data_IF_640890109644
#
_entry.id   IF_640890109644
#
_cell.length_a   1.000
_cell.length_b   1.000
_cell.length_c   1.000
_cell.angle_alpha   90.00
_cell.angle_beta   90.00
_cell.angle_gamma   90.00
#
_symmetry.space_group_name_H-M   'P 1'
#
loop_
_entity.id
_entity.type
_entity.pdbx_description
1 polymer ?
#
# COMPACT_ATOMS: atom_id res chain seq x y z
N UNK A 1 37.64 12.42 2.40
CA UNK A 1 37.10 11.22 1.61
C UNK A 1 35.67 10.48 3.31
N UNK A 2 36.43 10.44 3.98
CA UNK A 2 35.11 9.25 5.07
C UNK A 2 34.13 9.84 5.59
N UNK A 3 34.55 11.39 5.35
CA UNK A 3 32.93 11.90 6.43
C UNK A 3 31.69 12.08 5.93
N UNK A 4 31.51 11.50 4.61
CA UNK A 4 29.68 11.92 3.98
C UNK A 4 29.48 10.66 4.18
N UNK A 5 29.89 9.50 4.27
CA UNK A 5 29.59 7.95 4.63
C UNK A 5 29.36 7.63 5.81
N UNK A 6 29.43 8.38 7.11
CA UNK A 6 28.78 8.36 8.08
C UNK A 6 27.63 9.02 8.45
N UNK A 7 26.94 9.99 7.11
CA UNK A 7 25.39 10.52 7.25
C UNK A 7 24.57 10.10 6.67
N UNK A 8 24.82 9.28 6.26
CA UNK A 8 23.78 8.20 5.25
C UNK A 8 23.92 7.13 5.32
N UNK A 9 22.39 6.94 6.09
CA UNK A 9 22.10 5.26 6.43
C UNK A 9 21.54 4.65 4.81
N UNK A 10 22.48 4.18 4.07
CA UNK A 10 22.69 3.78 2.80
C UNK A 10 23.24 3.17 2.17
N UNK A 11 23.00 2.20 1.16
CA UNK A 11 24.22 1.50 0.61
C UNK A 11 24.27 2.23 -0.43
N UNK A 12 25.66 2.35 -1.09
CA UNK A 12 25.49 3.15 -1.99
C UNK A 12 26.56 2.05 -2.71
N UNK A 13 25.97 1.77 -4.19
CA UNK A 13 26.71 0.43 -5.08
C UNK A 13 26.47 1.36 -6.39
N UNK A 14 27.82 1.45 -6.99
CA UNK A 14 28.34 1.49 -8.48
C UNK A 14 28.17 0.37 -9.12
N UNK A 15 27.60 1.27 -10.14
CA UNK A 15 26.81 0.00 -11.76
C UNK A 15 27.18 0.39 -12.75
N UNK A 16 27.62 -0.72 -13.62
CA UNK A 16 27.95 -1.07 -14.99
C UNK A 16 26.54 -0.58 -15.73
N UNK A 17 26.53 -0.48 -17.04
CA UNK A 17 25.78 -0.81 -17.99
C UNK A 17 25.03 -1.48 -18.45
N UNK A 18 25.50 -2.90 -17.76
CA UNK A 18 24.54 -4.26 -17.82
C UNK A 18 23.96 -4.49 -16.99
N UNK A 19 23.79 -3.49 -15.57
CA UNK A 19 23.84 -3.72 -14.12
C UNK A 19 24.28 -4.63 -13.03
N UNK A 20 25.66 -4.97 -13.68
CA UNK A 20 26.46 -5.36 -12.87
C UNK A 20 27.19 -4.94 -11.77
N UNK A 21 27.28 -4.92 -10.33
CA UNK A 21 27.48 -3.81 -9.35
C UNK A 21 28.95 -3.91 -9.13
N UNK A 22 29.44 -2.82 -9.99
CA UNK A 22 31.23 -3.20 -9.92
C UNK A 22 31.90 -2.35 -8.82
N UNK A 23 31.05 -1.70 -7.82
CA UNK A 23 31.40 -1.77 -6.05
C UNK A 23 30.35 -1.42 -5.42
N UNK A 24 30.86 -1.28 -3.95
CA UNK A 24 29.66 -1.60 -3.06
C UNK A 24 30.20 -0.71 -1.88
N UNK A 25 29.74 0.01 -0.59
CA UNK A 25 29.39 0.60 0.30
C UNK A 25 29.87 -0.09 1.69
N UNK A 26 30.62 -0.01 3.12
CA UNK A 26 30.63 -1.07 3.71
C UNK A 26 29.53 -0.83 4.39
N UNK A 27 28.87 0.38 4.17
CA UNK A 27 26.98 0.27 4.59
C UNK A 27 26.61 -0.57 4.24
N UNK A 28 26.82 -2.18 3.29
CA UNK A 28 25.82 -3.06 3.09
C UNK A 28 26.17 -4.05 4.80
N UNK A 29 27.43 -3.77 5.04
CA UNK A 29 27.30 -4.41 6.50
C UNK A 29 26.12 -4.30 7.53
N UNK A 30 26.12 -3.07 7.55
CA UNK A 30 24.76 -3.22 8.34
C UNK A 30 23.77 -2.67 8.08
N UNK A 31 23.37 -2.53 6.83
CA UNK A 31 21.90 -2.13 6.41
C UNK A 31 21.36 -3.68 5.64
N UNK A 32 22.50 -4.15 5.07
CA UNK A 32 22.14 -5.76 4.21
C UNK A 32 22.43 -6.94 5.23
N UNK A 33 23.12 -6.40 6.05
CA UNK A 33 23.99 -7.70 6.85
C UNK A 33 25.03 -8.46 5.86
N UNK A 34 25.21 -7.60 4.92
CA UNK A 34 26.11 -8.65 3.79
C UNK A 34 27.62 -7.98 3.56
N UNK A 35 28.40 -9.02 3.43
CA UNK A 35 30.17 -8.68 3.24
C UNK A 35 29.70 -7.78 1.57
N UNK A 36 30.22 -6.59 1.43
CA UNK A 36 30.21 -5.76 -0.08
C UNK A 36 30.45 -6.23 -0.99
N UNK A 37 31.45 -7.36 -1.12
CA UNK A 37 31.83 -8.24 -1.84
C UNK A 37 31.09 -9.27 -2.27
N UNK A 38 30.06 -9.49 -1.31
CA UNK A 38 28.75 -10.54 -2.02
C UNK A 38 27.31 -9.84 -2.99
N UNK A 39 28.11 -8.46 -2.93
CA UNK A 39 27.01 -7.72 -3.78
C UNK A 39 27.10 -7.52 -5.48
N UNK A 40 28.22 -7.71 -5.42
CA UNK A 40 29.17 -7.36 -6.59
C UNK A 40 29.29 -8.42 -7.68
N UNK A 41 28.96 -7.90 -9.21
CA UNK A 41 28.46 -8.15 -10.40
C UNK A 41 26.75 -8.28 -10.15
N UNK A 42 26.30 -10.02 -10.62
CA UNK A 42 25.19 -10.09 -10.01
C UNK A 42 24.36 -10.34 -9.22
N UNK A 43 25.62 -9.99 -7.41
CA UNK A 43 24.75 -10.43 -6.39
C UNK A 43 23.81 -9.49 -5.86
N UNK A 44 23.90 -8.55 -6.47
CA UNK A 44 22.38 -7.25 -5.45
C UNK A 44 21.01 -7.79 -6.75
N UNK A 45 21.38 -8.11 -7.52
CA UNK A 45 19.71 -8.95 -8.48
C UNK A 45 19.52 -10.08 -7.93
N UNK A 46 20.54 -11.09 -7.78
CA UNK A 46 19.57 -12.37 -7.10
C UNK A 46 19.30 -12.50 -5.96
N UNK A 47 19.35 -11.14 -5.30
CA UNK A 47 18.74 -11.23 -3.97
C UNK A 47 17.54 -10.04 -4.15
N UNK A 48 16.92 -9.53 -5.35
CA UNK A 48 15.70 -9.09 -5.46
C UNK A 48 14.37 -9.94 -5.50
N UNK A 49 13.43 -9.64 -4.98
CA UNK A 49 12.21 -10.75 -4.90
C UNK A 49 11.96 -10.46 -6.82
N UNK A 50 11.89 -11.94 -6.45
CA UNK A 50 11.18 -12.18 -8.53
C UNK A 50 10.54 -11.48 -8.79
N UNK A 51 9.25 -10.75 -8.24
CA UNK A 51 7.99 -9.88 -8.21
C UNK A 51 8.52 -8.49 -9.07
N UNK A 52 9.52 -8.08 -8.19
CA UNK A 52 9.98 -6.86 -8.21
C UNK A 52 11.18 -6.79 -9.26
N UNK A 53 11.88 -8.07 -9.89
CA UNK A 53 12.82 -7.88 -10.91
C UNK A 53 12.13 -7.35 -12.08
N UNK A 54 11.31 -7.28 -12.48
CA UNK A 54 10.58 -7.14 -13.84
C UNK A 54 10.71 -5.37 -13.93
N UNK A 55 10.51 -4.73 -12.54
CA UNK A 55 10.58 -3.06 -12.61
C UNK A 55 12.18 -2.79 -12.11
N UNK A 56 12.91 -3.69 -11.66
CA UNK A 56 13.67 -2.93 -11.86
C UNK A 56 14.64 -3.40 -12.67
N UNK A 57 14.79 -4.34 -13.29
CA UNK A 57 15.34 -4.26 -15.04
C UNK A 57 14.88 -3.50 -15.84
N UNK A 58 13.40 -2.69 -16.05
CA UNK A 58 12.74 -1.47 -16.57
C UNK A 58 13.80 -0.49 -15.91
N UNK A 59 14.03 -0.16 -14.76
CA UNK A 59 14.75 0.95 -13.94
C UNK A 59 15.86 1.07 -15.08
N UNK A 60 16.25 -0.12 -14.52
CA UNK A 60 17.95 0.32 -15.74
C UNK A 60 17.86 0.31 -17.09
N UNK A 61 17.09 -0.27 -17.98
CA UNK A 61 16.46 0.02 -19.10
C UNK A 61 16.79 1.85 -19.54
N UNK A 62 15.37 1.90 -18.41
CA UNK A 62 15.30 3.59 -18.95
C UNK A 62 17.01 4.39 -18.41
N UNK A 63 16.74 4.08 -16.94
CA UNK A 63 18.45 4.42 -16.95
C UNK A 63 19.67 4.55 -18.51
N UNK A 64 19.34 3.32 -19.18
CA UNK A 64 20.41 3.39 -20.33
C UNK A 64 20.26 4.17 -21.57
N UNK A 65 18.52 4.16 -21.51
CA UNK A 65 18.08 4.88 -22.53
C UNK A 65 18.29 6.87 -22.41
N UNK A 66 18.81 7.40 -20.99
CA UNK A 66 19.16 8.17 -20.92
C UNK A 66 18.46 8.93 -19.75
N UNK A 67 17.59 8.36 -18.98
CA UNK A 67 16.47 8.92 -18.00
C UNK A 67 17.55 9.16 -16.83
N UNK A 68 17.68 10.42 -16.03
CA UNK A 68 18.77 11.21 -15.10
C UNK A 68 18.74 10.55 -13.84
N UNK A 69 17.44 9.91 -13.60
CA UNK A 69 17.25 9.25 -12.20
C UNK A 69 15.91 8.42 -12.42
N UNK A 70 15.63 7.59 -11.45
CA UNK A 70 14.73 6.59 -11.22
C UNK A 70 14.58 5.77 -9.64
N UNK A 71 13.46 6.15 -9.13
CA UNK A 71 13.29 5.66 -8.11
C UNK A 71 11.72 4.31 -8.25
N UNK A 72 12.14 3.46 -7.01
CA UNK A 72 11.49 2.42 -6.92
C UNK A 72 11.46 1.16 -5.58
N UNK A 73 10.21 0.96 -5.12
CA UNK A 73 10.51 -0.03 -3.98
C UNK A 73 10.56 -1.08 -4.62
N UNK A 74 11.01 -2.05 -3.97
CA UNK A 74 11.77 -3.71 -3.91
C UNK A 74 12.04 -4.59 -2.62
N UNK A 75 12.28 -5.75 -2.84
CA UNK A 75 12.88 -6.60 -1.56
C UNK A 75 13.20 -7.17 -1.91
N UNK A 76 14.76 -7.24 -1.27
CA UNK A 76 15.74 -7.48 -0.96
C UNK A 76 16.24 -8.78 -0.05
N UNK A 77 16.22 -9.45 -0.11
CA UNK A 77 16.50 -10.95 0.57
C UNK A 77 17.95 -10.94 1.42
N UNK A 78 17.44 -10.70 2.40
CA UNK A 78 18.73 -10.45 3.69
C UNK A 78 19.34 -11.97 4.39
N UNK A 79 20.56 -11.62 4.84
CA UNK A 79 21.06 -13.25 5.30
C UNK A 79 20.18 -13.36 6.89
N UNK A 80 19.70 -15.00 6.81
CA UNK A 80 19.40 -14.92 8.17
C UNK A 80 19.89 -15.12 9.16
N UNK A 81 19.62 -15.14 10.33
CA UNK A 81 20.11 -14.74 11.89
C UNK A 81 19.02 -16.45 12.40
N UNK A 82 19.20 -17.49 12.14
CA UNK A 82 18.60 -18.82 12.48
C UNK A 82 18.03 -20.22 11.51
N UNK A 83 17.13 -20.58 11.86
CA UNK A 83 16.97 -22.28 10.94
C UNK A 83 15.54 -22.39 10.70
N UNK A 84 14.72 -21.55 10.48
CA UNK A 84 13.49 -21.15 9.64
C UNK A 84 13.59 -21.14 8.37
N UNK A 85 12.31 -21.44 7.57
CA UNK A 85 12.91 -22.11 5.77
C UNK A 85 11.15 -21.24 5.42
N UNK A 86 10.99 -19.66 5.35
CA UNK A 86 10.48 -18.77 4.87
C UNK A 86 11.50 -17.79 4.35
N UNK A 87 11.47 -17.91 3.01
CA UNK A 87 12.44 -16.53 2.90
C UNK A 87 12.80 -15.00 3.53
N UNK A 88 13.76 -14.25 4.13
CA UNK A 88 13.79 -12.87 4.48
C UNK A 88 14.25 -12.26 4.13
N UNK A 89 12.72 -11.81 3.06
CA UNK A 89 12.89 -10.15 2.57
C UNK A 89 12.34 -9.42 2.73
N UNK A 90 13.06 -7.62 3.48
CA UNK A 90 12.92 -6.51 3.55
C UNK A 90 12.59 -5.78 2.78
N UNK A 91 11.44 -5.05 2.87
CA UNK A 91 11.57 -3.68 2.06
C UNK A 91 12.37 -2.97 1.94
N UNK A 92 12.99 -2.07 0.95
CA UNK A 92 13.82 -0.73 0.14
C UNK A 92 13.77 -0.34 -0.57
N UNK A 93 13.85 1.34 -0.26
CA UNK A 93 13.71 2.12 -1.40
C UNK A 93 14.89 2.12 -2.80
N UNK A 94 14.79 2.00 -3.95
CA UNK A 94 16.40 1.89 -4.29
C UNK A 94 16.03 3.47 -5.45
N UNK A 95 17.25 4.13 -5.80
CA UNK A 95 17.53 5.12 -6.34
C UNK A 95 18.56 5.02 -7.52
N UNK A 96 18.66 5.36 -8.20
CA UNK A 96 19.47 5.16 -9.57
C UNK A 96 19.58 6.52 -9.84
N UNK A 97 21.17 6.99 -9.82
CA UNK A 97 21.15 8.38 -10.53
C UNK A 97 22.24 7.87 -11.43
N UNK A 98 22.02 8.73 -12.69
CA UNK A 98 22.90 8.57 -13.37
C UNK A 98 24.47 9.87 -12.88
N UNK A 99 25.99 8.80 -13.40
CA UNK A 99 26.66 9.51 -12.57
C UNK A 99 27.78 10.52 -14.05
N UNK A 100 27.74 11.63 -13.37
CA UNK A 100 28.37 12.78 -14.47
C UNK A 100 29.60 13.07 -15.35
N UNK A 101 30.35 11.87 -14.41
CA UNK A 101 31.81 11.28 -14.80
C UNK A 101 31.95 10.19 -16.44
N UNK A 102 31.08 9.16 -16.07
CA UNK A 102 31.10 7.96 -16.93
C UNK A 102 29.30 7.65 -17.41
N UNK A 103 29.36 7.61 -18.72
CA UNK A 103 28.13 7.69 -19.47
C UNK A 103 27.37 6.62 -19.18
N UNK A 104 28.41 5.38 -18.57
CA UNK A 104 27.56 4.17 -18.94
C UNK A 104 28.05 3.57 -17.54
N UNK A 105 28.31 4.26 -16.41
CA UNK A 105 28.11 3.81 -14.79
C UNK A 105 26.81 4.68 -14.14
N UNK A 106 26.37 3.66 -13.37
CA UNK A 106 25.45 4.23 -12.62
C UNK A 106 25.40 4.52 -11.30
N UNK A 107 25.08 5.23 -9.99
CA UNK A 107 24.80 5.12 -9.24
C UNK A 107 23.34 4.67 -8.61
N UNK A 108 23.47 3.67 -7.05
CA UNK A 108 22.37 3.19 -6.89
C UNK A 108 22.69 3.55 -5.25
N UNK A 109 21.56 4.11 -4.48
CA UNK A 109 21.26 4.40 -3.58
C UNK A 109 20.18 3.44 -2.67
N UNK A 110 20.38 2.70 -2.01
CA UNK A 110 19.34 1.32 -1.51
C UNK A 110 19.15 1.83 0.31
N UNK A 111 18.15 2.37 0.27
CA UNK A 111 17.85 2.77 1.78
C UNK A 111 16.56 2.13 2.50
N UNK A 112 16.76 1.18 3.89
CA UNK A 112 15.75 0.88 4.25
C UNK A 112 14.40 1.76 4.17
N UNK A 113 12.86 0.71 3.79
CA UNK A 113 12.05 2.01 4.05
C UNK A 113 11.06 0.88 4.92
N UNK A 114 11.22 1.08 6.03
CA UNK A 114 10.51 0.51 7.51
C UNK A 114 8.98 1.64 7.25
N UNK A 115 9.18 2.19 6.89
CA UNK A 115 7.57 3.27 6.90
C UNK A 115 6.63 2.25 5.63
N UNK A 116 6.59 1.41 4.57
CA UNK A 116 5.89 0.71 3.94
C UNK A 116 4.99 -0.28 4.77
N UNK A 117 6.04 -0.93 5.41
CA UNK A 117 5.25 -2.10 6.51
C UNK A 117 4.34 -1.30 7.35
N UNK A 118 4.62 -0.05 8.22
CA UNK A 118 3.90 0.43 9.19
C UNK A 118 2.61 1.07 8.45
N UNK A 119 2.64 1.84 7.14
CA UNK A 119 1.79 2.37 6.26
C UNK A 119 0.39 1.27 5.47
N UNK A 120 1.43 -0.05 5.59
CA UNK A 120 0.17 -1.31 4.97
C UNK A 120 -0.38 -1.48 6.49
N UNK A 121 0.34 -1.91 7.74
CA UNK A 121 -0.56 -1.99 8.68
C UNK A 121 -1.73 -1.03 8.98
N UNK A 122 -1.19 0.36 8.87
CA UNK A 122 -2.63 1.36 9.28
C UNK A 122 -3.72 1.18 8.18
N UNK A 123 -3.21 0.67 6.75
CA UNK A 123 -4.22 0.89 5.78
C UNK A 123 -5.23 -0.37 5.95
N UNK A 124 -4.49 -1.62 6.30
CA UNK A 124 -5.42 -2.95 6.86
C UNK A 124 -6.15 -2.38 8.15
N UNK A 125 -5.66 -2.02 9.08
CA UNK A 125 -6.61 -1.51 10.60
C UNK A 125 -7.89 -0.58 9.77
N UNK A 126 -7.29 0.48 9.07
CA UNK A 126 -8.25 1.21 8.40
C UNK A 126 -9.47 0.86 7.58
N UNK A 127 -8.99 -0.28 6.92
CA UNK A 127 -9.71 -1.22 5.83
C UNK A 127 -10.94 -2.06 7.03
N UNK A 128 -10.60 -2.14 8.07
CA UNK A 128 -10.80 -3.06 8.62
C UNK A 128 -11.96 -2.83 9.45
N UNK A 129 -11.80 -1.37 10.12
CA UNK A 129 -13.03 -0.06 10.60
C UNK A 129 -13.88 0.32 9.98
N UNK A 130 -13.06 0.16 8.38
CA UNK A 130 -14.89 0.89 7.54
C UNK A 130 -15.26 -0.54 7.00
N UNK A 131 -14.98 -1.51 7.03
CA UNK A 131 -15.65 -2.81 7.20
C UNK A 131 -17.07 -3.22 8.11
N UNK A 132 -16.01 -2.73 9.47
CA UNK A 132 -16.98 -3.14 10.35
C UNK A 132 -18.04 -1.89 10.93
N UNK A 133 -17.92 -0.65 10.13
CA UNK A 133 -18.99 0.50 10.12
C UNK A 133 -19.76 0.35 9.01
N UNK A 134 -19.59 -0.76 7.74
CA UNK A 134 -20.39 -0.46 6.94
C UNK A 134 -21.45 -1.40 7.34
N UNK A 135 -21.23 -2.87 8.44
CA UNK A 135 -21.85 -3.71 8.95
C UNK A 135 -22.44 -3.18 9.53
N UNK A 136 -22.11 -1.84 10.46
CA UNK A 136 -23.38 -1.55 11.44
C UNK A 136 -24.32 -0.42 10.84
N UNK A 137 -23.73 0.20 9.66
CA UNK A 137 -24.71 0.74 9.10
C UNK A 137 -26.06 -0.23 8.85
N UNK A 138 -25.52 -0.90 8.24
CA UNK A 138 -26.35 -2.08 7.27
C UNK A 138 -27.60 -2.36 8.41
N UNK A 139 -27.08 -2.88 9.19
CA UNK A 139 -27.97 -3.35 10.06
C UNK A 139 -28.57 -2.16 10.96
N UNK A 140 -27.88 -0.85 10.88
CA UNK A 140 -29.07 0.02 12.13
C UNK A 140 -30.18 0.22 10.99
N UNK A 141 -30.15 0.59 9.36
CA UNK A 141 -30.85 0.43 7.94
C UNK A 141 -31.67 -0.44 8.02
N UNK A 142 -31.44 -1.56 7.54
CA UNK A 142 -32.12 -2.84 8.16
C UNK A 142 -33.45 -2.39 9.44
N UNK A 143 -32.99 -2.63 10.69
CA UNK A 143 -33.60 -2.65 11.92
C UNK A 143 -34.90 -1.26 12.01
N UNK A 144 -33.98 -0.02 11.68
CA UNK A 144 -35.01 1.44 11.20
C UNK A 144 -36.10 0.94 10.46
N UNK A 145 -35.74 0.33 9.04
CA UNK A 145 -36.85 0.13 8.01
C UNK A 145 -37.82 -0.76 8.41
N UNK A 146 -37.32 -2.22 9.06
CA UNK A 146 -38.44 -2.65 10.25
C UNK A 146 -39.59 -2.30 11.10
N UNK A 147 -38.72 -1.42 11.55
CA UNK A 147 -39.02 -0.73 12.80
C UNK A 147 -40.39 -0.13 12.36
N UNK A 148 -40.24 0.87 11.17
CA UNK A 148 -41.08 2.40 10.67
C UNK A 148 -42.06 1.47 9.83
N UNK A 149 -41.55 0.09 9.18
CA UNK A 149 -42.72 -0.41 8.67
C UNK A 149 -44.13 -0.60 8.96
N UNK A 150 -43.56 -1.09 10.70
CA UNK A 150 -44.78 -1.01 11.62
C UNK A 150 -45.70 -0.70 11.95
N UNK A 151 -45.22 0.96 11.83
CA UNK A 151 -46.26 2.01 12.65
C UNK A 151 -46.60 3.16 11.73
N UNK A 152 -46.03 2.72 10.11
CA UNK A 152 -46.61 3.17 8.79
C UNK A 152 -47.63 2.57 8.15
N UNK A 153 -47.85 0.94 8.20
CA UNK A 153 -49.11 -0.24 8.15
C UNK A 153 -50.01 0.27 9.09
N UNK A 154 -50.32 0.14 10.39
CA UNK A 154 -51.03 1.19 11.11
C UNK A 154 -51.55 2.17 10.86
N UNK A 155 -50.99 3.10 10.40
CA UNK A 155 -51.21 4.66 10.48
C UNK A 155 -52.38 4.64 8.72
N UNK A 156 -51.45 3.86 7.59
CA UNK A 156 -52.29 3.75 6.31
C UNK A 156 -53.59 2.91 6.66
N UNK A 157 -53.29 1.84 7.55
CA UNK A 157 -54.81 1.29 7.62
C UNK A 157 -55.77 2.20 9.00
N UNK A 158 -55.28 2.59 9.68
CA UNK A 158 -56.08 3.78 10.09
C UNK A 158 -56.73 4.96 9.77
N UNK A 159 -56.29 5.71 8.17
CA UNK A 159 -56.77 6.08 7.29
C UNK A 159 -57.89 5.29 6.22
N UNK A 160 -57.91 4.37 5.70
CA UNK A 160 -58.59 3.71 4.99
C UNK A 160 -59.47 3.00 5.73
N UNK A 161 -59.58 2.91 7.00
CA UNK A 161 -61.13 2.15 7.62
C UNK A 161 -61.64 3.73 8.08
N UNK A 162 -61.01 5.05 8.29
CA UNK A 162 -61.39 6.17 8.37
C UNK A 162 -62.44 6.73 6.94
N UNK A 163 -61.91 6.36 5.38
CA UNK A 163 -62.24 6.80 4.13
C UNK A 163 -62.96 5.60 4.04
N UNK A 164 -63.50 4.52 4.46
CA UNK A 164 -64.62 3.28 4.17
C UNK A 164 -65.87 3.84 5.00
N UNK A 165 -66.05 4.93 5.77
CA UNK A 165 -67.10 4.87 6.39
C UNK A 165 -67.69 4.01 7.53
N UNK A 166 -66.86 2.76 8.01
CA UNK A 166 -67.25 1.86 8.73
C UNK A 166 -67.83 1.71 10.13
N UNK A 167 -67.92 3.31 10.53
CA UNK A 167 -68.32 3.92 11.87
C UNK A 167 -69.24 5.12 12.05
N UNK A 168 -70.10 5.36 10.57
CA UNK A 168 -71.06 6.19 9.79
C UNK A 168 -70.68 7.38 9.70
N UNK A 169 -71.45 8.01 8.67
CA UNK A 169 -71.13 9.00 7.86
C UNK A 169 -70.57 10.67 8.15
N UNK A 170 -69.02 10.90 7.70
CA UNK A 170 -68.93 11.72 8.07
C UNK A 170 -69.77 13.26 8.48
N UNK A 171 -70.04 14.17 9.40
CA UNK A 171 -70.61 15.11 9.73
C UNK A 171 -70.57 16.31 9.24
N UNK A 172 -69.06 16.25 8.24
CA UNK A 172 -68.72 17.73 7.55
C UNK A 172 -67.93 17.15 6.13
N UNK A 173 -68.67 18.05 5.26
CA UNK A 173 -67.97 17.87 3.94
C UNK A 173 -66.66 17.72 3.87
N UNK A 174 -66.07 19.11 4.59
CA UNK A 174 -64.55 19.38 4.53
C UNK A 174 -63.39 18.70 5.30
N UNK A 175 -63.96 17.18 6.08
CA UNK A 175 -63.22 16.65 6.29
C UNK A 175 -62.14 15.40 5.55
N UNK A 176 -63.56 15.46 4.19
CA UNK A 176 -62.31 14.80 3.10
C UNK A 176 -61.22 15.19 2.27
N UNK A 177 -61.09 16.30 2.99
CA UNK A 177 -59.92 17.16 2.12
C UNK A 177 -58.95 16.73 2.70
N UNK A 178 -58.52 16.05 4.14
CA UNK A 178 -57.25 16.35 4.83
C UNK A 178 -56.99 14.81 5.06
N UNK A 179 -57.48 13.49 4.67
CA UNK A 179 -56.84 12.95 4.86
C UNK A 179 -56.45 12.01 3.58
#
# INVERSE_FOLDING_TARGET
>A
GDRLEDLIDAVVLRVGRQGEVLDASAKARSVLKLAPELLLGTGLFERVHLSDRVAYLTALADMREGAPKRRLELRIRLPREGSGAADNFRPFSLDLLRGEAERDVFMLVLRENDDVAELREELAEAREAAAAAEVAKGRFLAVVSHELRTPLNAIIGFSDMLLHEMFGAFKDPRQKEYV
#
